data_IF_770253156666
#
_entry.id   IF_770253156666
#
_cell.length_a   1.000
_cell.length_b   1.000
_cell.length_c   1.000
_cell.angle_alpha   90.00
_cell.angle_beta   90.00
_cell.angle_gamma   90.00
#
_symmetry.space_group_name_H-M   'P 1'
#
loop_
_entity.id
_entity.type
_entity.pdbx_description
1 polymer ?
#
# COMPACT_ATOMS: atom_id res chain seq x y z
N UNK A 1 10.41 18.03 0.92
CA UNK A 1 10.02 18.52 -0.30
C UNK A 1 9.85 17.66 -1.60
N UNK A 2 8.67 17.18 -2.01
CA UNK A 2 8.59 16.53 -2.46
C UNK A 2 9.28 16.62 -3.84
N UNK A 3 10.30 16.34 -4.38
CA UNK A 3 11.18 16.36 -5.62
C UNK A 3 10.36 15.75 -6.62
N UNK A 4 11.49 16.11 -7.86
CA UNK A 4 10.82 15.91 -9.21
C UNK A 4 11.60 14.61 -9.44
N UNK A 5 11.59 13.45 -8.42
CA UNK A 5 12.01 12.38 -8.68
C UNK A 5 10.87 11.16 -9.42
N UNK A 6 10.74 10.39 -9.77
CA UNK A 6 10.06 9.15 -10.00
C UNK A 6 8.70 8.62 -8.61
N UNK A 7 8.20 9.63 -8.18
CA UNK A 7 7.76 9.01 -6.96
C UNK A 7 6.20 8.39 -7.20
N UNK A 8 5.77 8.17 -8.74
CA UNK A 8 4.50 7.76 -8.74
C UNK A 8 4.51 6.10 -8.42
N UNK A 9 5.91 5.76 -8.65
CA UNK A 9 6.14 4.31 -8.44
C UNK A 9 5.89 3.73 -6.81
N UNK A 10 5.85 4.53 -6.01
CA UNK A 10 5.81 4.49 -4.80
C UNK A 10 4.82 4.47 -4.37
N UNK A 11 3.81 5.46 -4.92
CA UNK A 11 2.38 5.78 -4.62
C UNK A 11 1.61 4.73 -4.06
N UNK A 12 1.56 3.62 -4.59
CA UNK A 12 0.57 2.27 -4.32
C UNK A 12 1.57 1.70 -3.02
N UNK A 13 2.58 0.98 -2.80
CA UNK A 13 3.26 0.52 -1.98
C UNK A 13 3.09 1.39 -0.38
N UNK A 14 3.60 2.81 -0.47
CA UNK A 14 3.29 3.91 0.32
C UNK A 14 1.88 3.47 1.30
N UNK A 15 0.99 4.03 0.35
CA UNK A 15 -0.47 3.65 1.13
C UNK A 15 -0.62 1.90 1.26
N UNK A 16 0.00 1.25 1.34
CA UNK A 16 -0.40 -0.23 1.78
C UNK A 16 0.60 -0.16 2.78
N UNK A 17 1.72 0.11 2.80
CA UNK A 17 2.55 0.51 4.38
C UNK A 17 2.01 1.34 5.28
N UNK A 18 1.03 2.12 4.77
CA UNK A 18 0.25 3.24 5.85
C UNK A 18 -1.02 2.57 6.21
N UNK A 19 -1.40 2.08 5.33
CA UNK A 19 -2.52 1.02 6.17
C UNK A 19 -2.26 -0.17 7.00
N UNK A 20 -1.18 -0.37 6.76
CA UNK A 20 -0.65 -1.55 8.29
C UNK A 20 -0.11 -1.33 9.19
N UNK A 21 0.54 -0.15 9.31
CA UNK A 21 0.86 0.85 10.00
C UNK A 21 -0.19 1.44 11.49
N UNK A 22 -1.74 1.96 10.09
CA UNK A 22 -2.28 2.20 11.00
C UNK A 22 -3.23 1.12 12.00
N UNK A 23 -3.51 -0.24 10.81
CA UNK A 23 -4.19 -1.18 11.64
C UNK A 23 -3.06 -1.51 12.45
N UNK A 24 -2.26 -1.67 12.89
CA UNK A 24 -1.53 -1.93 14.14
C UNK A 24 -1.42 -0.87 14.83
N UNK A 25 -1.64 0.03 14.76
CA UNK A 25 -1.72 0.77 16.04
C UNK A 25 -3.53 1.15 16.21
N UNK A 26 -4.50 0.48 15.43
CA UNK A 26 -6.01 0.61 15.87
C UNK A 26 -5.94 -0.92 16.86
N UNK A 27 -4.91 -1.77 16.71
CA UNK A 27 -5.33 -2.99 17.03
C UNK A 27 -4.61 -2.73 18.74
N UNK A 28 -3.73 -1.88 18.89
CA UNK A 28 -2.90 -1.78 19.58
C UNK A 28 -3.60 -0.61 20.88
N UNK A 29 -4.14 0.42 20.52
CA UNK A 29 -4.77 1.47 21.12
C UNK A 29 -6.16 0.61 21.58
N UNK A 30 -6.24 1.63 22.68
CA UNK A 30 -7.40 1.15 23.34
C UNK A 30 -8.47 2.08 22.51
N UNK A 31 -9.82 1.49 22.72
CA UNK A 31 -10.81 2.51 22.40
C UNK A 31 -11.17 3.87 23.22
N UNK A 32 -10.76 3.73 24.61
CA UNK A 32 -10.84 5.16 25.21
C UNK A 32 -9.73 5.93 24.89
N UNK A 33 -8.76 5.89 23.88
CA UNK A 33 -7.71 6.72 23.67
C UNK A 33 -8.03 7.72 22.89
N UNK A 34 -7.78 8.96 22.93
CA UNK A 34 -8.28 10.15 22.29
C UNK A 34 -7.59 9.78 20.80
N UNK A 35 -6.95 9.55 20.51
CA UNK A 35 -6.45 8.97 18.82
C UNK A 35 -7.06 7.86 18.09
N UNK A 36 -8.09 7.03 19.15
CA UNK A 36 -8.66 6.15 18.34
C UNK A 36 -9.62 6.51 17.70
N UNK A 37 -10.15 7.46 17.56
CA UNK A 37 -11.32 7.77 16.25
C UNK A 37 -10.54 8.41 15.47
N UNK A 38 -9.39 9.12 15.53
CA UNK A 38 -8.42 9.73 14.28
C UNK A 38 -7.87 8.59 13.96
N UNK A 39 -7.47 7.45 14.14
CA UNK A 39 -6.76 6.52 13.29
C UNK A 39 -7.88 5.55 12.68
N UNK A 40 -9.16 5.50 12.78
CA UNK A 40 -9.84 4.95 11.91
C UNK A 40 -10.45 6.03 11.28
N UNK A 41 -10.62 7.05 11.28
CA UNK A 41 -10.81 8.61 10.39
C UNK A 41 -9.85 8.24 9.63
N UNK A 42 -8.22 8.19 9.77
CA UNK A 42 -7.02 8.16 8.98
C UNK A 42 -7.74 7.20 8.53
N UNK A 43 -7.87 5.24 8.62
CA UNK A 43 -8.29 4.40 7.72
C UNK A 43 -8.75 4.39 6.88
N UNK A 44 -10.03 5.12 6.89
CA UNK A 44 -11.00 4.78 6.10
C UNK A 44 -10.39 6.35 5.11
N UNK A 45 -9.88 6.98 4.92
CA UNK A 45 -9.10 8.08 3.78
C UNK A 45 -7.91 7.45 3.25
N UNK A 46 -7.29 6.57 3.61
CA UNK A 46 -6.43 5.52 3.00
C UNK A 46 -6.22 4.58 2.76
N UNK A 47 -7.81 3.74 2.83
CA UNK A 47 -8.38 2.93 1.66
C UNK A 47 -9.05 3.60 0.78
N UNK A 48 -9.96 4.39 0.89
CA UNK A 48 -10.22 5.60 0.06
C UNK A 48 -9.33 5.48 -1.30
N UNK A 49 -7.81 6.01 -1.00
CA UNK A 49 -6.83 7.14 -1.49
C UNK A 49 -6.18 5.23 -2.47
N UNK A 50 -6.13 4.62 -1.28
CA UNK A 50 -5.16 3.38 -2.09
C UNK A 50 -6.32 2.23 -3.14
N UNK A 51 -7.50 2.97 -2.93
CA UNK A 51 -8.82 2.18 -3.97
C UNK A 51 -8.39 2.89 -5.26
N UNK A 52 -8.44 4.35 -5.10
CA UNK A 52 -8.44 5.49 -6.50
C UNK A 52 -7.26 5.18 -6.94
N UNK A 53 -5.70 5.22 -6.56
CA UNK A 53 -4.54 4.47 -6.77
C UNK A 53 -4.27 3.10 -7.58
N UNK A 54 -4.90 2.58 -7.19
CA UNK A 54 -5.18 1.39 -7.65
C UNK A 54 -5.94 0.77 -9.22
N UNK A 55 -6.88 1.68 -8.92
CA UNK A 55 -7.75 2.42 -10.24
C UNK A 55 -6.53 3.20 -11.30
N UNK A 56 -5.62 3.48 -11.36
CA UNK A 56 -5.05 4.15 -11.72
C UNK A 56 -3.66 3.62 -12.79
N UNK A 57 -3.92 3.27 -13.59
CA UNK A 57 -3.42 2.16 -14.38
C UNK A 57 -1.73 2.76 -14.72
N UNK A 58 -1.75 3.89 -14.56
CA UNK A 58 -0.37 4.36 -14.90
C UNK A 58 0.81 4.43 -13.62
N UNK A 59 -0.08 4.68 -12.38
CA UNK A 59 0.15 3.92 -11.25
C UNK A 59 0.86 2.78 -10.74
N UNK A 60 -0.55 1.52 -11.28
CA UNK A 60 -0.10 0.46 -11.26
C UNK A 60 1.15 -0.10 -12.01
N UNK A 61 0.95 0.36 -13.59
CA UNK A 61 2.33 0.06 -14.18
C UNK A 61 3.80 0.21 -13.86
N UNK A 62 3.79 1.86 -13.40
CA UNK A 62 4.73 2.40 -12.45
C UNK A 62 5.32 1.74 -11.27
N UNK A 63 4.44 0.98 -10.64
CA UNK A 63 4.95 0.26 -9.39
C UNK A 63 5.43 -0.84 -10.11
N UNK A 64 4.66 -1.47 -10.97
CA UNK A 64 5.37 -3.09 -11.49
C UNK A 64 6.44 -2.83 -11.72
N UNK A 65 6.67 -2.07 -12.57
CA UNK A 65 8.14 -1.82 -13.69
C UNK A 65 9.14 -1.54 -12.42
N UNK A 66 9.32 -1.23 -11.34
CA UNK A 66 10.30 -0.30 -10.72
C UNK A 66 10.83 -1.47 -10.25
N UNK A 67 12.44 -1.49 -10.63
CA UNK A 67 13.45 -2.75 -9.87
C UNK A 67 12.73 -3.10 -8.48
N UNK A 68 12.99 -2.44 -7.44
CA UNK A 68 12.75 -2.54 -6.02
C UNK A 68 10.85 -3.83 -6.28
N UNK A 69 10.04 -3.98 -6.70
CA UNK A 69 8.73 -4.61 -6.65
C UNK A 69 9.08 -5.40 -7.66
N UNK A 70 9.75 -5.15 -8.75
CA UNK A 70 9.26 -6.16 -9.89
C UNK A 70 9.37 -7.62 -9.56
N UNK A 71 10.69 -7.60 -8.95
CA UNK A 71 10.96 -9.38 -8.92
C UNK A 71 10.04 -9.57 -7.92
N UNK A 72 9.76 -8.89 -6.71
CA UNK A 72 8.98 -9.39 -5.96
C UNK A 72 7.67 -10.00 -6.80
N UNK A 73 6.87 -9.42 -7.17
CA UNK A 73 5.71 -9.58 -7.89
C UNK A 73 5.64 -10.39 -8.97
N UNK A 74 6.79 -10.58 -9.85
CA UNK A 74 7.21 -11.94 -10.55
C UNK A 74 6.95 -13.53 -9.37
N UNK A 75 7.72 -13.53 -8.25
CA UNK A 75 7.93 -14.53 -7.73
C UNK A 75 6.45 -14.91 -6.83
N UNK A 76 5.65 -13.88 -6.98
CA UNK A 76 4.59 -13.80 -6.20
C UNK A 76 3.56 -14.29 -7.28
N UNK A 77 3.72 -14.48 -8.66
CA UNK A 77 2.67 -14.72 -9.73
C UNK A 77 2.93 -15.65 -10.19
N UNK A 78 4.81 -16.40 -10.33
CA UNK A 78 5.42 -17.17 -11.06
C UNK A 78 6.29 -18.07 -10.11
N UNK A 79 6.82 -17.80 -9.08
CA UNK A 79 7.51 -18.42 -7.72
C UNK A 79 6.52 -19.91 -7.43
N UNK A 80 7.58 -20.97 -6.85
CA UNK A 80 7.37 -21.91 -6.43
C UNK A 80 6.25 -22.30 -5.88
N UNK A 81 5.67 -21.33 -5.05
CA UNK A 81 4.37 -20.99 -4.29
C UNK A 81 3.10 -20.59 -4.77
N UNK A 82 3.38 -20.01 -6.55
CA UNK A 82 2.43 -19.24 -6.94
C UNK A 82 1.07 -20.53 -7.38
N UNK A 83 0.26 -19.92 -7.67
CA UNK A 83 -0.93 -20.91 -8.07
C UNK A 83 -0.97 -20.87 -9.83
N UNK A 84 -0.19 -20.24 -10.30
CA UNK A 84 -0.17 -20.21 -12.02
C UNK A 84 0.93 -21.30 -12.18
N UNK A 85 2.19 -21.64 -11.13
CA UNK A 85 2.90 -23.02 -11.26
C UNK A 85 2.39 -24.33 -10.94
N UNK A 86 0.94 -24.34 -10.29
CA UNK A 86 0.96 -25.72 -9.48
C UNK A 86 -0.65 -26.17 -10.32
#
# INVERSE_FOLDING_TARGET
MEGNSATGTHVIPTYLQLKESLTNKITRALEKDSLYPMYHAMQRRVDKYLTEAMQCNTLVISTIMHPCYRMHIFELAYGDDSYEVK
#
